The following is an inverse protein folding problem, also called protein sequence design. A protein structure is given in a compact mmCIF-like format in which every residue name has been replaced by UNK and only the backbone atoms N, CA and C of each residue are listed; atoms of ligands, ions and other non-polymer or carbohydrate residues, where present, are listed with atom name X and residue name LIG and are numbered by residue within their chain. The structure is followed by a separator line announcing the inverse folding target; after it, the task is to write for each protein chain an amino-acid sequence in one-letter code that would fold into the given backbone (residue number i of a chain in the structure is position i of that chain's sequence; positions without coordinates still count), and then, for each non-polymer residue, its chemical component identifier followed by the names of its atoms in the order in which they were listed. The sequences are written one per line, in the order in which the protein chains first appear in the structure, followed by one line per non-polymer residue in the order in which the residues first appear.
data_IF_718413435053
#
_entry.id   IF_718413435053
#
_cell.length_a   1.000
_cell.length_b   1.000
_cell.length_c   1.000
_cell.angle_alpha   90.00
_cell.angle_beta   90.00
_cell.angle_gamma   90.00
#
_symmetry.space_group_name_H-M   'P 1'
#
loop_
_entity.id
_entity.type
_entity.pdbx_description
1 polymer ?
#
# COMPACT_ATOMS: atom_id res chain seq x y z
N UNK A 1 14.46 -36.98 -5.73
CA UNK A 1 15.29 -36.16 -6.22
C UNK A 1 15.61 -34.90 -5.52
N UNK A 2 15.76 -34.79 -3.99
CA UNK A 2 15.56 -34.28 -3.09
C UNK A 2 16.27 -33.08 -2.95
N UNK A 3 15.95 -32.15 -3.12
CA UNK A 3 16.51 -30.73 -2.37
C UNK A 3 16.64 -29.96 -1.52
N UNK A 4 17.12 -30.87 -0.31
CA UNK A 4 17.13 -30.28 0.74
C UNK A 4 17.63 -29.09 1.29
N UNK A 5 16.55 -27.96 1.66
CA UNK A 5 16.97 -26.36 1.69
C UNK A 5 17.68 -26.47 3.47
N UNK A 6 18.79 -25.94 3.66
CA UNK A 6 19.22 -25.87 5.06
C UNK A 6 18.62 -25.41 5.70
N UNK A 7 18.30 -25.01 7.14
CA UNK A 7 17.48 -24.59 7.95
C UNK A 7 18.18 -23.07 8.81
N UNK A 8 19.24 -22.66 8.22
CA UNK A 8 19.93 -21.94 9.21
C UNK A 8 20.48 -20.67 9.16
N UNK A 9 19.36 -19.79 7.75
CA UNK A 9 19.40 -18.38 7.98
C UNK A 9 18.03 -17.78 7.90
N UNK A 10 17.59 -17.58 8.60
CA UNK A 10 16.00 -17.19 9.05
C UNK A 10 16.31 -16.35 10.29
N UNK A 11 16.95 -15.06 10.62
CA UNK A 11 17.21 -14.39 11.96
C UNK A 11 17.48 -13.17 11.89
N UNK A 12 17.49 -12.54 10.69
CA UNK A 12 17.70 -11.00 10.64
C UNK A 12 16.34 -10.53 9.66
N UNK A 13 15.32 -10.75 10.28
CA UNK A 13 13.98 -9.92 10.31
C UNK A 13 12.90 -9.50 10.86
N UNK A 14 13.23 -8.82 11.93
CA UNK A 14 11.90 -8.55 12.94
C UNK A 14 13.09 -6.88 13.57
N UNK A 15 12.44 -6.34 12.64
CA UNK A 15 13.14 -4.76 13.44
C UNK A 15 12.37 -3.58 12.32
N UNK A 16 11.23 -3.87 12.01
CA UNK A 16 10.70 -2.38 11.11
C UNK A 16 9.52 -2.37 11.35
N UNK A 17 8.10 -3.33 11.76
CA UNK A 17 6.93 -2.85 11.59
C UNK A 17 6.56 -2.50 12.86
N UNK A 18 6.85 -2.03 14.09
CA UNK A 18 5.96 -1.71 15.22
C UNK A 18 6.20 0.33 15.73
N UNK A 19 5.17 0.34 14.53
CA UNK A 19 4.35 1.57 15.47
C UNK A 19 3.45 2.17 14.63
N UNK A 20 1.87 1.64 15.36
CA UNK A 20 0.64 2.43 15.31
C UNK A 20 -0.08 2.13 16.02
N UNK A 21 -0.38 1.54 17.29
CA UNK A 21 -1.48 1.77 17.75
C UNK A 21 -2.40 3.19 18.21
N UNK A 22 -3.80 2.81 16.98
CA UNK A 22 -4.64 3.45 17.77
C UNK A 22 -5.37 3.00 18.57
N UNK A 23 -5.78 3.81 19.79
CA UNK A 23 -6.41 3.83 21.09
C UNK A 23 -7.91 4.40 20.46
N UNK A 24 -8.89 3.48 21.05
CA UNK A 24 -10.18 3.76 20.86
C UNK A 24 -10.87 4.23 22.12
N UNK A 25 -11.69 5.27 22.17
CA UNK A 25 -11.92 5.96 23.46
C UNK A 25 -13.15 6.87 22.99
N UNK A 26 -14.84 5.80 23.56
CA UNK A 26 -15.86 6.53 23.78
C UNK A 26 -15.50 7.48 24.52
N UNK A 27 -16.34 8.49 23.73
CA UNK A 27 -17.33 9.57 24.79
C UNK A 27 -18.57 10.01 24.30
N UNK A 28 -19.59 9.86 25.03
CA UNK A 28 -20.87 10.18 24.34
C UNK A 28 -21.28 11.63 25.55
N UNK A 29 -21.52 12.40 24.37
CA UNK A 29 -22.96 13.74 24.56
C UNK A 29 -22.33 15.37 24.58
N UNK A 30 -23.46 15.63 24.62
CA UNK A 30 -24.54 15.84 24.32
C UNK A 30 -25.06 16.57 23.09
N UNK A 31 -26.19 16.85 22.01
CA UNK A 31 -26.32 17.48 20.71
C UNK A 31 -27.26 18.63 21.83
N UNK A 32 -26.36 19.60 20.79
CA UNK A 32 -27.53 21.36 20.81
C UNK A 32 -25.96 22.49 20.12
N UNK A 33 -26.19 22.89 18.63
CA UNK A 33 -26.18 23.80 18.12
C UNK A 33 -27.14 24.05 16.70
N UNK A 34 -28.19 24.09 16.19
CA UNK A 34 -28.24 24.59 14.95
C UNK A 34 -28.04 25.46 14.69
N UNK A 35 -27.89 25.80 13.20
CA UNK A 35 -28.25 27.39 12.02
C UNK A 35 -27.16 28.32 12.62
N UNK A 36 -26.16 28.63 11.17
CA UNK A 36 -26.08 29.01 10.35
C UNK A 36 -25.70 28.55 8.89
N UNK A 37 -27.11 28.79 8.61
CA UNK A 37 -26.38 29.12 7.08
C UNK A 37 -25.78 30.66 6.60
N UNK A 38 -25.11 30.16 5.79
CA UNK A 38 -24.31 31.18 5.01
C UNK A 38 -23.61 30.58 3.77
N UNK A 39 -24.11 30.63 2.65
CA UNK A 39 -23.43 29.79 1.22
C UNK A 39 -22.04 30.33 1.33
N UNK A 40 -21.24 28.90 0.33
CA UNK A 40 -20.47 29.29 -0.26
C UNK A 40 -20.15 28.16 -1.22
N UNK A 41 -20.86 27.59 -2.55
CA UNK A 41 -20.28 27.48 -3.41
C UNK A 41 -19.23 25.77 -3.37
N UNK A 42 -20.29 25.08 -3.16
CA UNK A 42 -19.64 23.56 -3.60
C UNK A 42 -19.20 23.14 -5.30
N UNK A 43 -19.29 24.15 -6.08
CA UNK A 43 -19.20 24.05 -7.43
C UNK A 43 -17.49 24.49 -7.70
N UNK A 44 -16.81 24.07 -8.38
CA UNK A 44 -15.78 24.13 -8.78
C UNK A 44 -14.54 23.16 -8.87
N UNK A 45 -14.74 21.89 -8.33
CA UNK A 45 -13.43 20.94 -8.16
C UNK A 45 -13.41 20.34 -9.51
N UNK A 46 -13.96 20.21 -10.14
CA UNK A 46 -14.40 19.56 -11.52
C UNK A 46 -13.06 20.15 -12.64
N UNK A 47 -12.19 20.13 -12.86
CA UNK A 47 -10.88 20.93 -13.57
C UNK A 47 -10.09 19.69 -13.95
N UNK A 48 -10.83 18.54 -14.91
CA UNK A 48 -9.86 17.24 -15.37
C UNK A 48 -9.94 16.42 -13.85
N UNK A 49 -11.32 15.92 -14.13
CA UNK A 49 -10.95 14.79 -13.39
C UNK A 49 -10.37 13.70 -15.08
N UNK A 50 -9.27 13.70 -14.87
CA UNK A 50 -8.30 12.42 -16.02
C UNK A 50 -9.03 11.35 -15.52
N UNK A 51 -9.58 10.20 -16.07
CA UNK A 51 -10.54 9.47 -15.79
C UNK A 51 -9.44 8.17 -15.45
N UNK A 52 -9.74 7.78 -14.12
CA UNK A 52 -9.00 6.35 -13.53
C UNK A 52 -8.35 5.01 -14.98
N UNK A 53 -7.34 5.39 -15.45
CA UNK A 53 -6.66 4.43 -16.24
C UNK A 53 -7.21 2.76 -15.94
N UNK A 54 -6.64 2.87 -14.93
CA UNK A 54 -7.10 1.47 -14.01
C UNK A 54 -8.85 1.13 -14.42
N UNK A 55 -9.45 2.17 -14.13
CA UNK A 55 -11.17 1.76 -14.93
C UNK A 55 -11.58 2.26 -15.86
N UNK A 56 -10.76 2.84 -16.55
CA UNK A 56 -11.27 2.50 -18.15
C UNK A 56 -11.77 1.52 -19.06
N UNK A 57 -12.50 1.41 -19.43
CA UNK A 57 -13.13 0.51 -19.82
C UNK A 57 -14.29 -0.71 -18.91
N UNK A 58 -14.67 0.42 -17.83
CA UNK A 58 -16.23 -0.32 -17.05
C UNK A 58 -15.63 -0.74 -15.91
N UNK A 59 -14.14 -1.49 -15.72
CA UNK A 59 -14.30 -2.38 -14.21
C UNK A 59 -14.20 -1.48 -13.45
N UNK A 60 -14.68 -2.15 -12.18
CA UNK A 60 -15.20 -1.47 -10.75
C UNK A 60 -13.70 -2.22 -9.77
N UNK A 61 -13.59 -1.44 -9.15
CA UNK A 61 -12.60 -1.67 -8.05
C UNK A 61 -13.40 -2.40 -7.12
N UNK A 62 -13.07 -3.40 -6.29
CA UNK A 62 -13.36 -4.38 -5.14
C UNK A 62 -12.61 -4.34 -4.05
N UNK A 63 -11.06 -4.65 -4.61
CA UNK A 63 -10.18 -4.51 -3.09
C UNK A 63 -9.36 -3.12 -3.86
N UNK A 64 -8.77 -2.36 -2.83
CA UNK A 64 -7.07 -1.87 -2.86
C UNK A 64 -6.39 -1.43 -1.58
N UNK A 65 -5.54 -1.90 -1.19
CA UNK A 65 -5.06 -2.49 -0.41
C UNK A 65 -3.22 -2.62 -0.52
N UNK A 66 -2.41 -1.88 0.21
CA UNK A 66 -1.16 -2.54 0.43
C UNK A 66 -1.25 -3.86 1.32
N UNK A 67 -0.26 -4.86 0.64
CA UNK A 67 0.17 -6.27 0.84
C UNK A 67 1.73 -6.35 1.25
N UNK A 68 2.38 -6.97 1.93
CA UNK A 68 3.71 -7.03 2.37
C UNK A 68 4.25 -8.71 1.08
N UNK A 69 5.02 -8.30 0.35
CA UNK A 69 5.44 -9.40 -0.64
C UNK A 69 6.70 -9.73 -0.54
N UNK A 70 7.31 -10.89 -0.14
CA UNK A 70 8.19 -10.97 -0.88
C UNK A 70 8.84 -10.86 -2.16
N UNK A 71 9.72 -9.62 -2.64
CA UNK A 71 10.09 -9.85 -3.89
C UNK A 71 11.06 -10.27 -4.72
N UNK A 72 11.06 -11.06 -5.08
CA UNK A 72 12.30 -12.31 -5.82
C UNK A 72 13.11 -11.82 -7.67
N UNK A 73 14.07 -11.83 -7.76
CA UNK A 73 14.33 -11.49 -9.18
C UNK A 73 14.99 -12.69 -9.50
N UNK A 74 14.62 -13.49 -10.33
CA UNK A 74 15.18 -14.44 -11.26
C UNK A 74 16.23 -14.31 -12.60
N UNK A 75 17.17 -13.70 -12.58
CA UNK A 75 17.98 -13.93 -13.97
C UNK A 75 18.38 -14.63 -14.60
N UNK A 76 18.40 -16.41 -13.85
CA UNK A 76 18.66 -17.39 -14.82
C UNK A 76 17.88 -18.49 -14.08
N UNK A 77 17.74 -19.92 -14.88
CA UNK A 77 17.17 -20.86 -14.21
C UNK A 77 18.13 -21.77 -13.57
N UNK A 78 19.59 -21.25 -12.90
CA UNK A 78 20.07 -21.80 -12.49
C UNK A 78 21.19 -21.24 -11.23
N UNK A 79 20.70 -20.00 -11.53
CA UNK A 79 21.17 -19.14 -10.25
C UNK A 79 20.22 -19.72 -8.94
N UNK A 80 21.40 -19.71 -7.63
CA UNK A 80 20.99 -19.22 -6.41
C UNK A 80 19.68 -18.80 -6.24
N UNK A 81 18.76 -19.05 -5.54
CA UNK A 81 17.28 -18.10 -5.41
C UNK A 81 18.09 -16.99 -4.15
N UNK A 82 18.13 -16.00 -4.89
CA UNK A 82 18.29 -14.64 -3.72
C UNK A 82 17.00 -14.63 -2.68
N UNK A 83 17.26 -14.22 -1.24
CA UNK A 83 16.77 -13.90 -0.44
C UNK A 83 15.85 -12.61 -1.06
N UNK A 84 14.87 -12.55 -1.24
CA UNK A 84 13.77 -11.87 -1.24
C UNK A 84 14.16 -10.38 -0.37
N UNK A 85 13.62 -9.32 -1.27
CA UNK A 85 13.06 -7.74 -0.18
C UNK A 85 11.35 -7.99 -0.11
N UNK A 86 11.45 -8.10 1.50
CA UNK A 86 9.63 -7.22 2.01
C UNK A 86 9.58 -6.47 1.53
N UNK A 87 8.39 -5.73 0.54
CA UNK A 87 7.93 -4.31 -0.06
C UNK A 87 6.56 -4.65 0.26
N UNK A 88 5.78 -4.12 0.89
CA UNK A 88 4.63 -3.18 0.47
C UNK A 88 4.45 -2.70 -0.69
N UNK A 89 3.59 -3.65 -1.06
CA UNK A 89 2.98 -3.91 -2.35
C UNK A 89 1.26 -2.80 -2.58
N UNK A 90 0.96 -2.41 -3.49
CA UNK A 90 -0.18 -1.63 -3.53
C UNK A 90 -1.36 -2.60 -4.81
N UNK A 91 -2.33 -3.44 -3.99
CA UNK A 91 -3.07 -4.58 -4.83
C UNK A 91 -3.92 -3.35 -4.86
N UNK A 92 -4.75 -3.90 -6.55
CA UNK A 92 -5.62 -3.08 -7.12
C UNK A 92 -6.41 -4.98 -7.39
N UNK A 93 -7.73 -5.38 -6.82
CA UNK A 93 -8.16 -6.04 -7.88
C UNK A 93 -9.72 -5.12 -8.45
N UNK A 94 -9.93 -5.18 -9.76
CA UNK A 94 -11.13 -5.18 -10.56
C UNK A 94 -11.62 -5.71 -11.21
N UNK A 95 -13.13 -5.66 -11.60
CA UNK A 95 -13.92 -6.75 -11.96
C UNK A 95 -14.88 -5.52 -13.09
N UNK A 96 -14.61 -6.63 -14.02
CA UNK A 96 -15.59 -5.89 -15.45
C UNK A 96 -16.74 -6.82 -15.51
N UNK A 97 -18.56 -5.99 -15.65
CA UNK A 97 -19.10 -6.76 -15.93
C UNK A 97 -20.19 -6.63 -14.36
N UNK A 98 -21.08 -7.11 -14.48
CA UNK A 98 -21.89 -7.43 -12.95
C UNK A 98 -22.14 -8.28 -12.48
N UNK A 99 -22.62 -8.46 -11.45
CA UNK A 99 -22.61 -9.69 -10.38
C UNK A 99 -23.24 -10.91 -10.95
N UNK A 100 -23.54 -10.73 -11.66
CA UNK A 100 -24.70 -12.22 -12.74
C UNK A 100 -24.19 -12.04 -13.78
N UNK A 101 -22.89 -11.83 -14.27
CA UNK A 101 -22.29 -11.36 -15.87
C UNK A 101 -21.06 -10.99 -15.76
N UNK A 102 -20.36 -11.56 -14.90
CA UNK A 102 -18.60 -11.47 -14.03
C UNK A 102 -18.01 -11.32 -16.03
N UNK A 103 -17.55 -10.64 -16.28
CA UNK A 103 -16.64 -10.83 -17.77
C UNK A 103 -15.07 -10.80 -17.58
N UNK A 104 -14.79 -10.06 -16.42
CA UNK A 104 -13.15 -10.64 -16.62
C UNK A 104 -12.64 -10.06 -14.82
N UNK A 105 -12.07 -10.32 -14.71
CA UNK A 105 -10.79 -10.02 -13.57
C UNK A 105 -9.72 -9.35 -13.75
N UNK A 106 -9.39 -8.12 -13.26
CA UNK A 106 -7.93 -7.96 -13.58
C UNK A 106 -7.39 -7.30 -11.89
N UNK A 107 -6.20 -7.97 -11.69
CA UNK A 107 -4.97 -7.41 -10.75
C UNK A 107 -4.05 -6.51 -10.87
N UNK A 108 -4.13 -5.57 -10.59
CA UNK A 108 -2.93 -4.36 -10.63
C UNK A 108 -1.95 -4.40 -9.73
N UNK A 109 -0.82 -4.50 -9.37
CA UNK A 109 0.45 -4.34 -8.92
C UNK A 109 0.92 -3.04 -9.04
N UNK A 110 0.88 -2.49 -8.11
CA UNK A 110 1.89 -1.23 -8.18
C UNK A 110 2.51 -0.99 -6.31
N UNK A 111 4.25 -0.06 -6.86
CA UNK A 111 4.58 0.35 -5.37
C UNK A 111 4.74 1.87 -5.52
N UNK A 112 5.09 2.62 -4.72
CA UNK A 112 5.47 4.56 -4.29
C UNK A 112 7.40 3.56 -4.51
N UNK A 113 8.14 2.47 -4.37
CA UNK A 113 9.48 2.38 -4.30
C UNK A 113 9.98 2.65 -5.40
N UNK A 114 9.48 2.00 -6.77
CA UNK A 114 9.58 2.34 -8.05
C UNK A 114 8.38 2.28 -8.68
N UNK A 115 8.09 3.81 -9.64
CA UNK A 115 6.97 4.32 -10.69
C UNK A 115 7.15 3.15 -11.71
N UNK A 116 7.47 2.52 -12.51
CA UNK A 116 7.96 1.85 -13.38
C UNK A 116 7.40 -0.04 -12.70
N UNK A 117 7.15 0.05 -11.77
CA UNK A 117 6.86 -1.28 -11.00
C UNK A 117 5.73 -1.23 -11.78
N UNK A 118 4.53 -2.01 -12.11
CA UNK A 118 3.34 -2.08 -12.90
C UNK A 118 3.06 -3.18 -13.68
N UNK A 119 2.80 -4.26 -13.02
CA UNK A 119 1.94 -5.73 -13.73
C UNK A 119 0.73 -5.98 -13.10
N UNK A 120 0.01 -6.63 -13.92
CA UNK A 120 -1.25 -7.22 -14.38
C UNK A 120 -1.75 -8.31 -14.62
N UNK A 121 -2.26 -8.83 -13.70
CA UNK A 121 -2.99 -10.16 -13.86
C UNK A 121 -4.30 -9.95 -14.88
N UNK A 122 -5.06 -10.20 -15.97
CA UNK A 122 -6.65 -10.10 -16.59
C UNK A 122 -6.86 -12.02 -16.74
N UNK A 123 -7.79 -12.30 -16.48
CA UNK A 123 -8.17 -13.24 -16.29
C UNK A 123 -9.57 -13.15 -16.78
N UNK A 124 -10.13 -14.00 -18.00
CA UNK A 124 -12.06 -14.13 -17.91
C UNK A 124 -11.96 -15.70 -18.01
N UNK A 125 -13.63 -15.78 -18.18
CA UNK A 125 -13.88 -17.19 -18.06
C UNK A 125 -12.82 -18.22 -18.09
N UNK A 126 -12.44 -18.01 -19.55
CA UNK A 126 -11.91 -18.94 -20.11
C UNK A 126 -10.76 -19.44 -19.51
N UNK A 127 -9.45 -18.55 -19.26
CA UNK A 127 -8.78 -18.46 -18.62
C UNK A 127 -9.03 -18.78 -16.95
N UNK A 128 -9.71 -18.85 -16.63
CA UNK A 128 -10.51 -19.13 -15.65
C UNK A 128 -10.33 -20.43 -15.43
N UNK A 129 -10.85 -21.05 -16.30
CA UNK A 129 -11.14 -22.57 -16.41
C UNK A 129 -9.80 -23.10 -16.14
N UNK A 130 -8.67 -22.75 -16.93
CA UNK A 130 -7.27 -23.11 -17.42
C UNK A 130 -6.54 -22.78 -15.96
N UNK A 131 -6.90 -22.07 -14.67
CA UNK A 131 -6.05 -21.82 -13.46
C UNK A 131 -7.24 -23.22 -12.49
N UNK A 132 -8.54 -22.89 -12.95
CA UNK A 132 -9.17 -23.84 -12.28
C UNK A 132 -8.75 -25.46 -12.22
N UNK A 133 -8.54 -25.97 -13.48
CA UNK A 133 -7.64 -27.46 -13.74
C UNK A 133 -6.27 -27.42 -13.31
N UNK A 134 -5.44 -26.35 -13.55
CA UNK A 134 -4.19 -26.98 -13.12
C UNK A 134 -3.82 -26.49 -11.70
N UNK A 135 -4.83 -25.35 -10.81
CA UNK A 135 -4.32 -25.57 -9.46
C UNK A 135 -5.51 -26.38 -8.63
N UNK A 136 -6.76 -26.84 -9.26
CA UNK A 136 -7.55 -27.91 -8.62
C UNK A 136 -8.13 -27.11 -8.05
N UNK A 137 -8.91 -25.69 -8.36
CA UNK A 137 -9.95 -24.68 -7.60
C UNK A 137 -11.08 -25.53 -7.44
N UNK A 138 -11.76 -25.50 -6.13
CA UNK A 138 -13.36 -25.88 -6.17
C UNK A 138 -14.48 -24.75 -6.65
N UNK A 139 -14.04 -23.38 -6.73
CA UNK A 139 -15.10 -22.31 -6.81
C UNK A 139 -15.01 -21.94 -8.03
N UNK A 140 -16.26 -21.41 -8.25
CA UNK A 140 -16.66 -20.82 -9.82
C UNK A 140 -16.02 -19.35 -9.74
N UNK A 141 -15.89 -18.95 -11.68
CA UNK A 141 -15.34 -18.02 -11.49
C UNK A 141 -15.79 -16.39 -10.85
N UNK A 142 -17.13 -16.52 -10.61
CA UNK A 142 -17.37 -15.26 -9.83
C UNK A 142 -16.76 -15.18 -8.25
N UNK A 143 -16.31 -16.53 -7.75
CA UNK A 143 -16.07 -16.62 -6.25
C UNK A 143 -14.32 -16.15 -6.13
N UNK A 144 -13.82 -16.21 -7.29
CA UNK A 144 -12.11 -16.06 -8.02
C UNK A 144 -11.59 -14.81 -7.66
N UNK A 145 -12.19 -14.16 -7.26
CA UNK A 145 -11.73 -12.27 -6.59
C UNK A 145 -11.93 -12.61 -5.09
N UNK A 146 -12.90 -13.59 -4.36
CA UNK A 146 -12.66 -13.39 -3.21
C UNK A 146 -11.65 -14.50 -2.51
N UNK A 147 -11.45 -15.10 -2.93
CA UNK A 147 -10.57 -16.15 -2.78
C UNK A 147 -9.11 -15.84 -3.36
N UNK A 148 -8.69 -14.55 -3.57
CA UNK A 148 -7.90 -13.53 -3.89
C UNK A 148 -7.39 -12.52 -2.76
N UNK A 149 -8.82 -11.97 -2.45
CA UNK A 149 -9.19 -10.94 -1.40
C UNK A 149 -8.95 -11.34 -0.15
N UNK A 150 -9.23 -12.89 -0.14
CA UNK A 150 -8.86 -13.82 1.34
C UNK A 150 -7.38 -13.90 1.36
N UNK A 151 -6.81 -14.20 0.15
CA UNK A 151 -5.32 -14.69 0.46
C UNK A 151 -4.40 -13.33 1.12
N UNK A 152 -4.94 -12.21 0.19
CA UNK A 152 -3.95 -11.13 0.44
C UNK A 152 -4.28 -10.71 1.68
N UNK A 153 -5.53 -10.61 2.14
CA UNK A 153 -5.77 -10.02 3.11
C UNK A 153 -5.24 -11.36 4.55
N UNK A 154 -5.26 -12.45 4.61
CA UNK A 154 -4.13 -13.16 5.43
C UNK A 154 -3.06 -13.00 5.51
N UNK A 155 -2.48 -12.45 4.37
CA UNK A 155 -1.03 -12.40 4.32
C UNK A 155 -0.55 -11.43 5.16
N UNK A 156 -1.96 -10.48 4.67
CA UNK A 156 -1.86 -8.94 5.65
C UNK A 156 -1.34 -9.10 7.27
N UNK A 157 -2.67 -10.25 7.95
CA UNK A 157 -3.02 -10.59 8.90
C UNK A 157 -1.94 -11.16 9.56
N UNK A 158 -1.45 -12.25 9.18
CA UNK A 158 -0.45 -13.34 9.82
C UNK A 158 0.50 -13.01 8.59
N UNK A 159 1.29 -12.69 8.54
CA UNK A 159 2.61 -12.70 7.21
C UNK A 159 4.20 -13.69 8.06
N UNK A 160 3.68 -14.27 9.32
CA UNK A 160 4.24 -15.21 9.55
C UNK A 160 3.81 -16.84 9.23
N UNK A 161 2.83 -17.01 8.79
CA UNK A 161 2.07 -17.84 8.25
C UNK A 161 1.50 -17.96 6.71
N UNK A 162 1.21 -16.92 6.20
CA UNK A 162 0.84 -16.56 4.97
C UNK A 162 1.59 -15.76 4.55
N UNK A 163 2.36 -15.86 3.39
CA UNK A 163 3.47 -15.27 2.49
C UNK A 163 3.57 -15.20 1.43
N UNK A 164 3.34 -14.23 0.87
CA UNK A 164 3.31 -13.72 -0.56
C UNK A 164 4.78 -13.72 -1.37
N UNK A 165 4.72 -14.86 -2.40
CA UNK A 165 6.20 -14.57 -2.83
C UNK A 165 5.98 -14.07 -4.23
N UNK A 166 6.84 -13.05 -4.69
CA UNK A 166 6.63 -12.27 -5.83
C UNK A 166 8.06 -12.84 -7.10
N UNK A 167 7.76 -13.55 -7.65
CA UNK A 167 9.15 -13.84 -8.60
C UNK A 167 9.07 -13.18 -9.85
N UNK A 168 9.75 -12.33 -9.81
CA UNK A 168 9.94 -11.39 -11.48
C UNK A 168 11.11 -11.89 -12.36
N UNK A 169 10.18 -12.74 -13.86
CA UNK A 169 11.82 -12.72 -14.35
C UNK A 169 12.47 -11.15 -15.23
N UNK A 170 13.10 -11.63 -16.07
CA UNK A 170 13.97 -10.53 -16.69
C UNK A 170 13.01 -10.31 -18.45
N UNK A 171 12.08 -10.76 -18.66
CA UNK A 171 11.14 -10.54 -19.68
C UNK A 171 9.76 -10.21 -19.48
N UNK A 172 9.86 -9.82 -17.80
CA UNK A 172 8.65 -8.84 -17.48
C UNK A 172 7.38 -10.03 -16.98
N UNK A 173 7.77 -11.26 -17.24
CA UNK A 173 6.66 -11.99 -16.88
C UNK A 173 7.20 -12.27 -15.13
N UNK A 174 5.78 -12.40 -14.46
CA UNK A 174 6.43 -12.73 -13.33
C UNK A 174 4.97 -13.60 -12.39
N UNK A 175 5.09 -14.17 -11.15
CA UNK A 175 4.14 -15.21 -11.23
C UNK A 175 4.45 -14.84 -8.91
N UNK A 176 2.93 -14.90 -8.63
CA UNK A 176 2.70 -14.76 -7.46
C UNK A 176 2.27 -15.89 -6.71
N UNK A 177 2.87 -16.26 -5.97
CA UNK A 177 2.67 -17.58 -4.61
C UNK A 177 2.10 -16.93 -3.50
N UNK A 178 1.13 -17.26 -3.19
CA UNK A 178 0.39 -17.37 -1.60
C UNK A 178 0.81 -18.74 -1.21
N UNK A 179 1.46 -18.77 -0.34
CA UNK A 179 2.37 -19.42 0.73
C UNK A 179 1.95 -19.63 1.93
N UNK A 180 1.47 -20.81 2.30
CA UNK A 180 0.92 -21.17 3.92
C UNK A 180 2.63 -22.15 4.41
N UNK A 181 3.02 -21.32 5.70
CA UNK A 181 3.90 -21.97 6.52
C UNK A 181 2.98 -22.65 7.88
N UNK A 182 3.36 -23.86 7.35
CA UNK A 182 2.78 -25.38 8.21
C UNK A 182 3.94 -26.00 9.64
N UNK A 183 5.00 -25.01 9.33
CA UNK A 183 5.98 -24.77 10.73
C UNK A 183 6.88 -26.30 10.41
N UNK A 184 6.38 -27.04 9.91
CA UNK A 184 7.29 -28.09 9.39
C UNK A 184 7.36 -28.24 7.58
N UNK A 185 6.87 -27.72 7.03
CA UNK A 185 6.33 -27.53 5.61
C UNK A 185 5.99 -26.58 4.95
N UNK A 186 5.96 -25.58 4.49
CA UNK A 186 5.57 -24.66 3.34
C UNK A 186 4.62 -25.36 1.89
N UNK A 187 3.83 -24.52 2.26
CA UNK A 187 2.65 -25.66 1.13
C UNK A 187 2.15 -23.92 0.14
N UNK A 188 2.29 -23.74 -1.05
CA UNK A 188 2.01 -23.60 -1.76
C UNK A 188 0.04 -23.68 -1.96
N UNK A 189 -0.59 -22.76 -1.46
CA UNK A 189 -1.91 -22.65 -1.47
C UNK A 189 -2.99 -22.11 -3.10
N UNK A 190 -2.28 -21.04 -3.87
CA UNK A 190 -3.00 -20.63 -5.17
C UNK A 190 -1.47 -19.83 -6.07
N UNK A 191 -1.61 -19.70 -7.11
CA UNK A 191 -0.23 -19.09 -7.78
C UNK A 191 -1.17 -18.30 -8.98
N UNK A 192 -0.79 -17.24 -9.46
CA UNK A 192 -1.24 -16.41 -9.94
C UNK A 192 0.11 -15.66 -11.07
N UNK A 193 -0.22 -15.86 -12.27
CA UNK A 193 1.06 -15.21 -13.84
C UNK A 193 0.49 -13.83 -14.00
N UNK A 194 1.25 -13.00 -14.11
CA UNK A 194 1.60 -11.82 -13.93
C UNK A 194 2.24 -10.85 -15.07
N UNK A 195 2.00 -9.97 -15.81
CA UNK A 195 2.84 -9.47 -16.70
C UNK A 195 3.12 -7.99 -16.38
N UNK A 196 4.24 -7.50 -16.67
CA UNK A 196 3.91 -5.93 -16.73
C UNK A 196 3.65 -5.50 -17.81
N UNK A 197 3.30 -4.44 -17.46
CA UNK A 197 2.54 -3.29 -19.12
C UNK A 197 3.79 -2.56 -19.39
N UNK A 198 3.78 -2.32 -20.45
CA UNK A 198 4.30 -1.52 -21.54
C UNK A 198 4.69 -0.03 -20.75
N UNK A 199 5.86 0.30 -20.92
CA UNK A 199 6.02 1.47 -20.71
C UNK A 199 5.00 2.68 -20.80
N UNK A 200 4.40 3.11 -22.02
CA UNK A 200 3.69 3.97 -22.45
C UNK A 200 2.22 4.17 -21.67
N UNK A 201 1.73 3.29 -21.36
CA UNK A 201 0.62 2.82 -20.71
C UNK A 201 1.20 3.05 -18.94
N UNK A 202 1.99 2.72 -18.44
CA UNK A 202 2.59 3.38 -17.42
C UNK A 202 2.57 4.50 -17.36
N UNK A 203 3.21 4.95 -17.85
CA UNK A 203 3.54 6.75 -17.59
C UNK A 203 2.04 7.42 -17.68
N UNK A 204 1.22 6.95 -18.09
CA UNK A 204 -0.18 7.24 -18.29
C UNK A 204 -0.92 7.09 -16.95
N UNK A 205 -0.42 5.91 -16.12
CA UNK A 205 -0.61 5.59 -14.72
C UNK A 205 -0.07 6.66 -13.75
N UNK A 206 1.29 6.78 -14.26
CA UNK A 206 2.21 7.95 -13.42
C UNK A 206 1.46 9.17 -13.67
N UNK A 207 1.45 10.01 -14.64
CA UNK A 207 0.87 10.95 -14.53
C UNK A 207 -0.58 10.95 -13.95
N UNK A 208 -1.76 10.04 -13.85
CA UNK A 208 -2.57 9.93 -13.39
C UNK A 208 -2.63 10.01 -12.16
N UNK A 209 -1.61 8.81 -11.40
CA UNK A 209 -1.45 9.43 -9.72
C UNK A 209 -0.52 10.51 -9.29
N UNK A 210 0.07 11.30 -10.16
CA UNK A 210 1.02 12.77 -10.09
C UNK A 210 -0.31 13.31 -9.78
N UNK A 211 -0.63 13.43 -11.35
CA UNK A 211 -2.04 14.73 -11.23
C UNK A 211 -3.44 14.76 -9.94
N UNK A 212 -3.40 13.95 -9.87
CA UNK A 212 -4.59 12.97 -8.65
C UNK A 212 -3.90 13.63 -6.89
N UNK A 213 -2.56 13.24 -6.50
CA UNK A 213 -2.05 13.45 -5.58
C UNK A 213 -1.45 14.85 -5.59
N UNK A 214 -0.96 15.70 -6.35
CA UNK A 214 -0.84 17.26 -6.65
C UNK A 214 -2.54 17.88 -6.50
N UNK A 215 -3.62 17.77 -7.01
CA UNK A 215 -4.87 17.75 -7.02
C UNK A 215 -5.10 18.25 -5.75
N UNK A 216 -4.59 17.05 -4.99
CA UNK A 216 -5.44 16.47 -3.73
C UNK A 216 -4.84 17.46 -2.68
N UNK A 217 -3.18 17.57 -2.81
CA UNK A 217 -2.24 18.39 -2.34
C UNK A 217 -2.81 20.04 -2.09
N UNK A 218 -2.98 20.55 -3.74
CA UNK A 218 -3.22 21.57 -3.18
C UNK A 218 -4.62 22.30 -2.87
N UNK A 219 -5.58 20.95 -3.17
CA UNK A 219 -6.86 21.45 -2.54
C UNK A 219 -6.71 21.20 -0.75
N UNK A 220 -5.98 20.70 -0.44
CA UNK A 220 -5.46 20.54 1.41
C UNK A 220 -5.32 21.90 1.41
N UNK A 221 -3.88 22.42 0.83
CA UNK A 221 -3.29 23.25 0.91
C UNK A 221 -3.94 24.91 1.07
N UNK A 222 -5.18 24.52 0.27
CA UNK A 222 -6.33 25.74 -0.11
C UNK A 222 -7.04 25.69 0.96
N UNK A 223 -7.35 24.65 1.87
CA UNK A 223 -8.36 24.51 2.71
C UNK A 223 -7.66 25.07 3.96
N UNK A 224 -6.56 24.74 4.31
CA UNK A 224 -5.97 24.50 5.27
C UNK A 224 -5.66 26.35 5.89
N UNK A 225 -5.07 26.99 4.35
CA UNK A 225 -5.05 28.34 4.43
C UNK A 225 -6.42 29.22 4.69
N UNK A 226 -7.75 28.32 4.63
CA UNK A 226 -9.01 29.38 4.89
C UNK A 226 -8.96 29.10 6.32
N UNK A 227 -8.61 27.93 6.46
CA UNK A 227 -9.18 27.30 7.96
C UNK A 227 -7.96 28.27 8.99
N UNK A 228 -6.73 28.88 8.13
CA UNK A 228 -5.91 29.52 9.13
C UNK A 228 -5.91 31.47 9.22
N UNK A 229 -7.03 31.54 8.29
CA UNK A 229 -7.36 33.19 7.76
C UNK A 229 -8.72 33.38 9.28
N UNK A 230 -9.07 31.81 8.81
CA UNK A 230 -10.71 31.99 10.00
C UNK A 230 -9.96 32.57 11.49
N UNK A 231 -9.18 31.22 11.95
CA UNK A 231 -8.76 31.43 13.05
C UNK A 231 -8.21 32.76 13.94
N UNK A 232 -7.53 33.61 12.72
CA UNK A 232 -6.80 34.94 12.54
C UNK A 232 -7.37 36.20 13.22
N UNK A 233 -8.67 35.41 12.18
CA UNK A 233 -9.85 36.66 12.36
C UNK A 233 -10.77 36.32 13.63
N UNK A 234 -10.81 35.11 14.20
CA UNK A 234 -11.76 34.82 14.90
C UNK A 234 -10.91 34.60 16.31
N UNK A 235 -9.90 34.34 16.48
CA UNK A 235 -9.26 33.85 17.81
C UNK A 235 -7.99 34.15 17.54
N UNK A 236 -7.34 35.24 17.48
CA UNK A 236 -6.11 35.93 17.02
C UNK A 236 -4.73 35.56 18.52
N UNK A 237 -5.55 35.42 19.91
CA UNK A 237 -4.74 34.60 20.54
C UNK A 237 -4.09 33.06 20.52
N UNK A 238 -5.05 32.37 19.99
CA UNK A 238 -4.76 30.74 19.63
C UNK A 238 -3.94 30.60 18.90
N UNK A 239 -3.41 31.51 17.66
CA UNK A 239 -2.29 31.61 16.84
C UNK A 239 -1.23 31.91 17.85
N UNK A 240 -0.93 33.07 18.37
CA UNK A 240 0.22 33.43 19.35
C UNK A 240 0.65 31.85 20.29
N UNK A 241 -0.49 31.58 20.64
CA UNK A 241 -0.01 30.25 21.59
C UNK A 241 0.40 28.75 20.48
N UNK A 242 -0.40 28.54 19.22
CA UNK A 242 0.50 27.61 18.37
C UNK A 242 1.85 27.77 17.52
N UNK A 243 1.91 28.98 17.77
CA UNK A 243 3.39 29.44 16.64
C UNK A 243 4.42 29.39 18.37
N UNK A 244 3.71 29.50 19.39
CA UNK A 244 4.76 29.10 20.81
C UNK A 244 4.90 27.61 20.70
N UNK A 245 5.54 26.84 19.80
CA UNK A 245 6.34 25.59 19.88
C UNK A 245 6.75 25.23 21.39
N UNK A 246 6.68 23.84 21.35
CA UNK A 246 7.15 23.72 22.88
C UNK A 246 8.42 24.22 23.70
N UNK A 247 8.90 25.17 25.03
CA UNK A 247 10.20 25.35 25.11
C UNK A 247 11.18 24.55 24.54
N UNK A 248 12.42 24.98 24.32
CA UNK A 248 13.45 23.33 24.34
C UNK A 248 13.98 23.15 25.44
N UNK A 249 14.27 21.57 25.34
CA UNK A 249 14.40 21.44 26.62
C UNK A 249 15.66 21.94 27.47
N UNK A 250 14.69 22.54 29.07
CA UNK A 250 16.21 23.57 29.53
C UNK A 250 17.09 22.90 29.94
N UNK A 251 18.42 23.55 29.16
CA UNK A 251 19.39 23.31 29.70
C UNK A 251 19.89 23.51 30.85
N UNK A 252 20.07 22.10 31.58
CA UNK A 252 20.27 22.16 33.60
C UNK A 252 21.45 23.32 33.42
N UNK A 253 21.49 24.48 34.50
CA UNK A 253 23.04 24.64 34.75
C UNK A 253 24.43 24.45 35.54
N UNK A 254 23.53 22.47 35.43
CA UNK A 254 24.61 22.00 36.26
C UNK A 254 25.65 21.11 35.58
N UNK A 255 26.10 21.32 34.31
CA UNK A 255 26.69 20.59 33.57
C UNK A 255 27.56 21.37 33.22
N UNK A 256 27.76 23.25 33.62
CA UNK A 256 29.14 23.72 32.46
C UNK A 256 30.06 24.03 33.63
N UNK A 257 30.40 23.29 34.81
CA UNK A 257 31.51 23.49 35.73
C UNK A 257 32.26 22.31 35.54
N UNK A 258 32.12 21.53 34.51
CA UNK A 258 33.36 20.54 34.04
C UNK A 258 34.18 20.52 32.78
N UNK A 259 33.93 21.47 31.92
CA UNK A 259 35.19 21.48 31.63
C UNK A 259 36.02 22.80 31.37
N UNK A 260 36.92 23.20 32.01
CA UNK A 260 37.52 24.17 32.50
C UNK A 260 38.83 23.77 33.16
N UNK A 261 39.34 22.92 33.07
CA UNK A 261 40.65 22.68 33.47
C UNK A 261 41.37 21.32 33.06
N UNK A 262 42.44 21.97 31.66
CA UNK A 262 43.27 21.03 31.63
C UNK A 262 43.96 21.90 30.28
N UNK A 263 44.23 23.09 30.62
CA UNK A 263 45.42 23.75 29.49
C UNK A 263 46.19 24.68 30.27
N UNK A 264 47.55 23.89 30.38
CA UNK A 264 48.57 24.60 30.38
C UNK A 264 50.12 23.86 31.36
N UNK A 265 50.45 23.45 30.99
CA UNK A 265 52.33 23.59 31.33
C UNK A 265 52.98 23.02 30.63
N UNK A 266 54.38 23.19 30.03
CA UNK A 266 55.42 23.00 29.18
C UNK A 266 55.00 22.11 28.21
#
# INVERSE_FOLDING_TARGET
MDVYFSPSQCSVVVDIMTSRKFADGDFAGPSTFESIHHGSSTSDLSLVDDIDPSIAGGYRVVYDRETPFELRIQDSDNAPQQVGTLEAIKVKILLLGDDNDLRALKIELSTESDLFFYYVHVCDLEGFHLVQEQQKLMVDFADYANVLIRMLNNCIKEPHNHIAVYLMQADGRARLDFIQNMEYKFVELLSVDFSRLPEEIVRQHITYRYNTIKNRVTALQSRLHEVNNLVKVKNPSLLLQLQKGPPPPAVNPREVLATRSHSRFH
#
